data_IF_509411609794
#
_entry.id   IF_509411609794
#
_cell.length_a   1.000
_cell.length_b   1.000
_cell.length_c   1.000
_cell.angle_alpha   90.00
_cell.angle_beta   90.00
_cell.angle_gamma   90.00
#
_symmetry.space_group_name_H-M   'P 1'
#
loop_
_entity.id
_entity.type
_entity.pdbx_description
1 polymer ?
#
# COMPACT_ATOMS: atom_id res chain seq x y z
N UNK A 1 28.34 2.11 -9.75
CA UNK A 1 27.43 1.74 -8.96
C UNK A 1 26.09 1.03 -9.42
N UNK A 2 26.03 0.05 -8.99
CA UNK A 2 24.11 0.09 -9.33
C UNK A 2 23.36 0.24 -8.31
N UNK A 3 21.86 0.49 -8.42
CA UNK A 3 21.32 0.54 -7.23
C UNK A 3 21.28 -0.71 -6.34
N UNK A 4 20.67 -0.62 -5.24
CA UNK A 4 20.63 -1.59 -4.08
C UNK A 4 19.28 -2.20 -3.67
N UNK A 5 18.08 -1.26 -3.54
CA UNK A 5 16.86 -1.69 -3.38
C UNK A 5 15.89 -0.29 -3.47
N UNK A 6 14.91 -0.80 -3.16
CA UNK A 6 13.85 0.47 -2.87
C UNK A 6 13.82 1.03 -1.54
N UNK A 7 14.06 1.84 -1.08
CA UNK A 7 14.30 2.67 0.64
C UNK A 7 12.92 3.12 0.85
N UNK A 8 12.28 3.91 0.06
CA UNK A 8 10.64 4.41 1.11
C UNK A 8 10.65 4.69 -0.81
N UNK A 9 9.05 4.62 -0.79
CA UNK A 9 8.04 5.75 -1.23
C UNK A 9 7.65 7.04 -0.53
N UNK A 10 7.10 8.24 -1.11
CA UNK A 10 6.16 9.03 -0.60
C UNK A 10 5.07 9.59 -1.03
N UNK A 11 3.74 9.33 0.02
CA UNK A 11 2.22 9.24 -0.87
C UNK A 11 1.83 10.75 -0.21
N UNK A 12 1.29 11.51 -1.20
CA UNK A 12 0.39 12.75 -0.34
C UNK A 12 -0.89 11.95 0.20
N UNK A 13 -1.40 13.08 1.07
CA UNK A 13 -2.84 12.03 1.83
C UNK A 13 -3.67 13.43 1.86
N UNK A 14 -5.33 13.39 1.82
CA UNK A 14 -5.80 14.51 2.10
C UNK A 14 -6.42 14.70 3.53
N UNK A 15 -5.93 13.17 4.46
CA UNK A 15 -6.23 13.18 5.80
C UNK A 15 -4.83 12.23 6.43
N UNK A 16 -3.98 12.70 7.06
CA UNK A 16 -3.32 11.92 7.66
C UNK A 16 -3.43 11.26 9.19
N UNK A 17 -4.46 11.66 9.46
CA UNK A 17 -4.67 10.84 10.83
C UNK A 17 -5.86 9.75 10.68
N UNK A 18 -6.98 9.65 9.25
CA UNK A 18 -7.31 8.55 8.65
C UNK A 18 -6.79 7.54 8.55
N UNK A 19 -5.75 8.17 7.76
CA UNK A 19 -4.63 6.98 6.92
C UNK A 19 -4.13 6.59 7.75
N UNK A 20 -3.28 7.13 9.48
CA UNK A 20 -2.24 6.18 9.93
C UNK A 20 -3.40 5.59 10.68
N UNK A 21 -4.13 5.41 11.06
CA UNK A 21 -5.37 4.67 11.32
C UNK A 21 -5.70 3.47 10.91
N UNK A 22 -5.89 3.45 9.46
CA UNK A 22 -5.89 2.77 8.72
C UNK A 22 -5.02 1.56 8.62
N UNK A 23 -3.52 2.11 8.28
CA UNK A 23 -2.56 1.33 8.53
C UNK A 23 -2.32 0.71 9.40
N UNK A 24 -2.73 1.55 10.78
CA UNK A 24 -2.05 0.81 12.33
C UNK A 24 -2.90 -0.45 11.82
N UNK A 25 -4.07 -0.28 11.69
CA UNK A 25 -4.72 -1.19 12.43
C UNK A 25 -5.18 -2.67 11.34
N UNK A 26 -4.57 -2.50 10.42
CA UNK A 26 -4.00 -3.44 9.48
C UNK A 26 -2.52 -4.21 9.72
N UNK A 27 -1.78 -3.58 11.30
CA UNK A 27 -1.19 -4.10 12.01
C UNK A 27 0.71 -3.24 11.37
N UNK A 28 0.51 -2.44 10.31
CA UNK A 28 1.73 -1.34 10.26
C UNK A 28 2.06 -0.73 11.78
N UNK A 29 3.70 -0.61 11.73
CA UNK A 29 4.48 0.35 12.64
C UNK A 29 4.20 2.17 12.14
N UNK A 30 3.83 3.02 13.27
CA UNK A 30 4.13 4.81 12.57
C UNK A 30 5.26 5.54 13.21
N UNK A 31 6.30 5.60 12.46
CA UNK A 31 7.12 6.58 12.93
C UNK A 31 6.77 8.14 12.87
N UNK A 32 7.47 8.53 13.47
CA UNK A 32 7.15 10.06 13.71
C UNK A 32 5.98 10.82 13.88
N UNK A 33 4.52 9.99 14.18
CA UNK A 33 3.81 10.94 14.18
C UNK A 33 3.43 11.31 15.53
N UNK A 34 4.46 10.82 16.96
CA UNK A 34 4.13 11.75 17.81
C UNK A 34 4.51 13.38 17.13
N UNK A 35 5.71 13.73 16.92
CA UNK A 35 6.25 14.54 16.28
C UNK A 35 5.35 15.74 15.14
N UNK A 36 4.28 14.64 14.74
CA UNK A 36 3.55 15.15 14.03
C UNK A 36 2.50 16.15 14.42
N UNK A 37 2.30 14.89 15.41
CA UNK A 37 1.14 15.51 16.51
C UNK A 37 1.54 17.06 17.23
N UNK A 38 2.54 17.23 17.32
CA UNK A 38 3.13 18.05 18.28
C UNK A 38 3.01 19.58 17.48
N UNK A 39 3.08 18.98 15.84
CA UNK A 39 3.49 20.13 15.25
C UNK A 39 4.85 20.73 14.94
N UNK A 40 5.83 19.77 14.95
CA UNK A 40 7.35 19.50 15.03
C UNK A 40 7.42 18.83 13.34
N UNK A 41 6.79 17.71 12.89
CA UNK A 41 6.69 17.40 11.92
C UNK A 41 5.65 17.37 10.75
N UNK A 42 6.19 17.43 9.78
CA UNK A 42 4.71 17.71 8.49
C UNK A 42 5.35 16.04 7.05
N UNK A 43 5.91 14.98 7.84
CA UNK A 43 5.77 14.28 7.54
C UNK A 43 5.74 12.87 8.77
N UNK A 44 5.20 11.76 8.29
CA UNK A 44 4.48 10.49 9.04
C UNK A 44 5.03 9.25 8.22
N UNK A 45 5.83 8.23 8.78
CA UNK A 45 6.30 7.11 8.17
C UNK A 45 5.28 5.99 8.47
N UNK A 46 5.09 5.40 7.45
CA UNK A 46 4.04 3.74 7.45
C UNK A 46 5.14 2.87 6.94
N UNK A 47 5.29 2.11 8.41
CA UNK A 47 6.77 1.47 8.13
C UNK A 47 6.18 -0.06 7.73
N UNK A 48 6.81 -0.51 6.93
CA UNK A 48 6.40 -2.10 6.59
C UNK A 48 8.25 -2.81 6.05
N UNK A 49 8.56 -3.62 7.47
CA UNK A 49 9.45 -4.33 7.60
C UNK A 49 10.63 -3.32 7.43
N UNK A 50 11.94 -3.31 6.71
CA UNK A 50 12.82 -2.21 6.15
C UNK A 50 12.84 -0.95 5.34
N UNK A 51 11.90 -0.68 5.28
CA UNK A 51 11.18 0.17 4.11
C UNK A 51 9.94 1.14 5.04
N UNK A 52 9.71 2.20 4.05
CA UNK A 52 8.26 2.30 4.26
C UNK A 52 7.73 3.59 3.44
N UNK A 53 6.45 4.17 3.86
CA UNK A 53 5.80 5.09 2.85
C UNK A 53 6.14 6.31 3.86
N UNK A 54 6.39 7.76 3.07
CA UNK A 54 6.46 8.73 3.92
C UNK A 54 5.41 9.09 3.58
N UNK A 55 4.45 9.23 4.37
CA UNK A 55 3.35 10.32 4.31
C UNK A 55 2.90 11.45 4.27
N UNK A 56 3.27 12.45 3.21
CA UNK A 56 3.36 13.66 2.87
C UNK A 56 1.83 14.10 3.34
N UNK A 57 1.35 15.06 4.68
CA UNK A 57 0.61 15.34 5.01
C UNK A 57 -0.44 16.61 4.45
N UNK A 58 -1.19 16.65 4.61
CA UNK A 58 -2.40 17.91 4.23
C UNK A 58 -1.73 19.14 4.41
N UNK A 59 -0.78 19.25 5.64
CA UNK A 59 0.19 20.22 6.12
C UNK A 59 1.19 21.10 5.06
N UNK A 60 1.82 19.79 4.01
CA UNK A 60 3.18 19.80 3.41
C UNK A 60 1.98 20.19 2.03
N UNK A 61 0.92 19.95 1.44
CA UNK A 61 0.08 20.15 0.16
C UNK A 61 0.13 21.92 0.59
N UNK A 62 -0.12 22.64 1.19
CA UNK A 62 -0.26 24.41 1.45
C UNK A 62 1.24 24.42 0.77
N UNK A 63 2.26 23.57 0.97
CA UNK A 63 3.69 24.35 0.82
C UNK A 63 4.08 23.75 -0.81
N UNK A 64 3.19 23.00 -1.78
CA UNK A 64 3.47 22.47 -2.86
C UNK A 64 4.57 23.09 -3.44
N UNK A 65 4.18 25.06 -3.91
CA UNK A 65 5.06 25.67 -4.66
C UNK A 65 6.49 25.87 -3.93
N UNK A 66 6.59 25.59 -2.86
CA UNK A 66 7.86 25.73 -1.84
C UNK A 66 8.82 24.98 -2.77
N UNK A 67 9.85 26.03 -2.86
CA UNK A 67 11.61 25.34 -3.64
C UNK A 67 11.85 23.85 -2.90
N UNK A 68 11.99 23.76 -1.38
CA UNK A 68 12.35 22.76 -0.69
C UNK A 68 11.17 22.36 -0.40
N UNK A 69 9.95 22.04 -1.25
CA UNK A 69 9.21 21.15 -1.24
C UNK A 69 9.16 19.92 -2.68
N UNK A 70 10.33 18.82 -2.42
CA UNK A 70 10.24 18.00 -3.57
C UNK A 70 9.31 17.12 -3.70
N UNK A 71 8.93 17.37 -4.42
CA UNK A 71 7.25 16.01 -4.38
C UNK A 71 7.23 15.85 -6.20
N UNK A 72 6.83 15.05 -6.73
CA UNK A 72 6.55 14.54 -8.26
C UNK A 72 5.02 15.70 -8.08
N UNK A 73 5.17 16.19 -9.53
CA UNK A 73 4.51 17.27 -9.66
C UNK A 73 3.01 16.88 -10.24
N UNK A 74 2.90 15.60 -10.30
CA UNK A 74 1.42 15.19 -10.64
C UNK A 74 0.79 14.41 -9.24
N UNK A 75 2.11 14.15 -8.17
CA UNK A 75 1.01 13.44 -7.12
C UNK A 75 0.61 13.84 -6.43
N UNK A 76 -1.48 13.20 -6.17
CA UNK A 76 -2.61 13.69 -5.57
C UNK A 76 -2.78 12.67 -4.62
N UNK A 77 -3.27 12.97 -3.30
CA UNK A 77 -4.16 11.73 -2.52
C UNK A 77 -4.54 10.78 -3.95
N UNK A 78 -4.41 9.14 -3.46
CA UNK A 78 -5.09 8.13 -4.87
C UNK A 78 -4.11 8.03 -5.54
N UNK A 79 -3.06 8.59 -5.80
CA UNK A 79 -2.28 8.19 -6.87
C UNK A 79 -1.42 6.75 -6.27
N UNK A 80 -1.38 6.58 -5.47
CA UNK A 80 -0.52 5.06 -4.73
C UNK A 80 -1.45 3.63 -5.16
N UNK A 81 -0.53 2.80 -6.15
CA UNK A 81 -0.85 1.50 -6.00
C UNK A 81 0.45 0.67 -5.55
N UNK A 82 0.22 0.05 -4.26
CA UNK A 82 1.25 -0.61 -3.77
C UNK A 82 0.87 -1.97 -3.36
N UNK A 83 2.17 -2.42 -3.28
CA UNK A 83 1.86 -4.23 -3.02
C UNK A 83 2.54 -4.63 -1.50
N UNK A 84 2.20 -5.17 -0.61
CA UNK A 84 2.67 -5.30 0.69
C UNK A 84 2.59 -7.09 0.63
N UNK A 85 3.25 -7.58 1.12
CA UNK A 85 3.50 -8.96 1.58
C UNK A 85 2.95 -9.04 2.93
N UNK A 86 2.03 -10.10 2.91
CA UNK A 86 1.25 -10.38 4.06
C UNK A 86 1.66 -11.83 4.26
N UNK A 87 2.09 -12.51 5.51
CA UNK A 87 2.63 -13.41 6.10
C UNK A 87 1.66 -14.29 6.63
N UNK A 88 0.62 -14.00 7.00
CA UNK A 88 -0.25 -14.56 7.71
C UNK A 88 -1.20 -15.56 6.92
N UNK A 89 -0.71 -15.31 5.84
CA UNK A 89 -1.79 -16.13 4.64
C UNK A 89 -2.75 -15.31 4.10
N UNK A 90 -3.68 -15.84 2.99
CA UNK A 90 -5.37 -15.05 2.62
C UNK A 90 -6.41 -15.23 3.60
N UNK A 91 -6.33 -16.79 4.16
CA UNK A 91 -7.52 -16.42 4.93
C UNK A 91 -7.31 -15.50 6.40
N UNK A 92 -6.41 -15.51 7.14
CA UNK A 92 -6.04 -14.50 7.66
C UNK A 92 -6.11 -12.96 7.17
N UNK A 93 -5.33 -12.33 6.22
CA UNK A 93 -5.84 -11.49 5.35
C UNK A 93 -6.98 -11.53 5.42
N UNK A 94 -7.99 -12.27 4.91
CA UNK A 94 -9.28 -11.96 4.39
C UNK A 94 -10.21 -11.51 5.94
N UNK A 95 -10.17 -12.48 6.81
CA UNK A 95 -10.58 -12.12 7.99
C UNK A 95 -10.41 -10.99 8.88
N UNK A 96 -9.08 -10.43 9.02
CA UNK A 96 -8.64 -9.18 9.36
C UNK A 96 -9.47 -7.87 8.63
N UNK A 97 -9.11 -7.96 7.27
CA UNK A 97 -10.25 -7.11 6.82
C UNK A 97 -11.63 -7.05 6.94
N UNK A 98 -12.33 -8.08 7.06
CA UNK A 98 -13.21 -8.06 7.19
C UNK A 98 -13.82 -7.54 8.90
N UNK A 99 -13.04 -8.04 10.03
CA UNK A 99 -13.00 -7.62 10.74
C UNK A 99 -13.38 -6.20 10.94
N UNK A 100 -12.40 -5.36 10.02
CA UNK A 100 -11.65 -3.67 9.90
C UNK A 100 -13.51 -3.22 9.13
N UNK A 101 -14.19 -4.14 8.65
CA UNK A 101 -15.17 -3.35 7.75
C UNK A 101 -14.44 -3.45 6.47
N UNK A 102 -13.17 -3.50 6.08
CA UNK A 102 -12.98 -3.26 5.24
C UNK A 102 -13.61 -4.40 3.58
N UNK A 103 -13.90 -4.44 2.44
CA UNK A 103 -14.44 -5.49 1.85
C UNK A 103 -13.51 -5.58 0.33
N UNK A 104 -12.92 -6.09 -0.04
CA UNK A 104 -11.73 -6.75 -0.72
C UNK A 104 -12.52 -6.19 -2.54
N UNK A 105 -12.08 -5.20 -3.06
CA UNK A 105 -12.39 -5.20 -4.67
C UNK A 105 -12.41 -6.05 -5.67
N UNK A 106 -10.94 -7.02 -5.63
CA UNK A 106 -10.80 -8.11 -6.24
C UNK A 106 -10.03 -9.07 -5.36
N UNK A 107 -9.79 -10.35 -6.12
CA UNK A 107 -8.64 -11.87 -5.39
C UNK A 107 -9.83 -12.40 -4.26
N UNK A 108 -9.33 -13.26 -3.84
CA UNK A 108 -7.88 -13.94 -4.54
C UNK A 108 -7.62 -14.22 -5.63
N UNK A 109 -5.97 -13.45 -6.09
CA UNK A 109 -5.85 -13.51 -7.60
C UNK A 109 -4.47 -14.05 -7.59
N UNK A 110 -4.04 -14.93 -8.67
CA UNK A 110 -2.71 -15.25 -8.83
C UNK A 110 -1.70 -13.84 -9.43
N UNK A 111 -0.66 -13.84 -8.70
CA UNK A 111 0.33 -13.05 -9.55
C UNK A 111 1.45 -13.14 -9.52
N UNK A 112 2.54 -12.56 -10.24
CA UNK A 112 3.78 -12.35 -9.85
C UNK A 112 4.39 -11.17 -9.32
N UNK A 113 4.68 -11.54 -8.24
CA UNK A 113 5.04 -10.65 -7.29
C UNK A 113 6.65 -10.07 -7.45
N UNK A 114 7.35 -9.44 -6.33
CA UNK A 114 8.50 -8.59 -6.72
C UNK A 114 9.59 -9.76 -6.68
N UNK A 115 9.45 -10.99 -5.70
CA UNK A 115 10.26 -11.71 -5.71
C UNK A 115 10.18 -12.98 -6.75
N UNK A 116 9.81 -12.52 -7.95
CA UNK A 116 9.22 -12.86 -9.25
C UNK A 116 8.91 -14.78 -9.73
N UNK A 117 8.58 -14.95 -8.37
CA UNK A 117 7.67 -16.57 -8.26
C UNK A 117 5.55 -15.72 -7.65
N UNK A 118 5.08 -17.02 -8.22
CA UNK A 118 3.56 -16.61 -8.19
C UNK A 118 3.54 -16.54 -6.75
N UNK A 119 2.57 -15.57 -6.73
CA UNK A 119 1.96 -15.12 -5.13
C UNK A 119 0.51 -15.28 -5.54
N UNK A 120 -0.65 -15.49 -4.44
CA UNK A 120 -1.93 -15.33 -3.77
C UNK A 120 -2.22 -13.46 -3.50
N UNK A 121 -2.70 -12.81 -4.61
CA UNK A 121 -3.05 -11.55 -3.89
C UNK A 121 -4.34 -10.80 -4.24
N UNK A 122 -4.82 -10.26 -2.90
CA UNK A 122 -6.25 -9.38 -2.36
C UNK A 122 -6.05 -8.13 -2.71
N UNK A 123 -7.06 -7.38 -3.60
CA UNK A 123 -6.48 -6.01 -3.43
C UNK A 123 -8.38 -5.06 -2.56
N UNK A 124 -7.71 -4.05 -2.03
CA UNK A 124 -8.24 -3.01 -1.57
C UNK A 124 -8.41 -1.59 -1.48
N UNK A 125 -9.14 -0.70 -1.46
CA UNK A 125 -9.05 0.82 -1.54
C UNK A 125 -8.66 1.05 0.29
N UNK A 126 -7.24 1.74 0.63
CA UNK A 126 -7.14 2.93 1.54
C UNK A 126 -8.69 4.05 1.82
N UNK A 127 -8.06 4.22 2.71
CA UNK A 127 -9.17 5.87 2.97
C UNK A 127 -8.71 6.62 1.91
N UNK A 128 -7.82 6.98 0.89
CA UNK A 128 -7.56 8.02 0.04
C UNK A 128 -7.72 7.23 -1.41
N UNK A 129 -8.24 6.03 -1.77
CA UNK A 129 -8.16 5.76 -2.70
C UNK A 129 -6.83 4.68 -3.46
N UNK A 130 -5.96 4.88 -3.01
CA UNK A 130 -4.57 4.57 -3.42
C UNK A 130 -5.42 2.59 -3.83
N UNK A 131 -4.38 1.79 -4.67
CA UNK A 131 -4.76 0.90 -4.24
C UNK A 131 -4.07 0.05 -3.63
N UNK A 132 -4.18 -1.01 -2.91
CA UNK A 132 -3.42 -1.42 -1.94
C UNK A 132 -3.62 -3.14 -2.01
N UNK A 133 -2.83 -3.74 -2.83
CA UNK A 133 -2.30 -4.89 -2.70
C UNK A 133 -2.22 -5.79 -2.00
N UNK A 134 -2.37 -6.93 -1.26
CA UNK A 134 -1.64 -7.79 -0.31
C UNK A 134 -1.55 -9.00 -1.35
N UNK A 135 -0.06 -9.19 -0.92
CA UNK A 135 0.03 -10.76 -1.36
C UNK A 135 0.86 -11.62 -0.55
N UNK A 136 0.54 -12.63 -0.84
CA UNK A 136 0.94 -14.06 0.03
C UNK A 136 1.84 -14.86 -0.91
N UNK A 137 2.84 -15.60 -0.27
CA UNK A 137 3.62 -16.34 -0.98
C UNK A 137 3.62 -17.88 -0.05
N UNK A 138 2.54 -17.65 0.64
CA UNK A 138 2.80 -19.38 1.23
C UNK A 138 2.39 -20.33 0.22
N UNK A 139 2.76 -21.45 -0.08
CA UNK A 139 2.15 -22.40 -1.20
C UNK A 139 1.25 -23.02 -1.33
N UNK A 140 0.10 -23.10 0.07
CA UNK A 140 -1.01 -23.38 0.02
C UNK A 140 -1.90 -22.58 -0.38
N UNK A 141 -1.39 -21.12 -0.14
CA UNK A 141 -2.38 -19.78 -1.04
C UNK A 141 -2.43 -19.67 -2.46
N UNK A 142 -1.07 -20.17 -2.63
CA UNK A 142 -0.74 -20.28 -4.47
C UNK A 142 -1.70 -21.54 -5.22
N UNK A 143 -1.77 -22.42 -4.22
CA UNK A 143 -2.33 -23.66 -4.88
C UNK A 143 -4.11 -23.73 -4.65
N UNK A 144 -4.57 -22.82 -3.67
CA UNK A 144 -5.48 -22.57 -4.15
C UNK A 144 -6.52 -21.92 -4.77
N UNK A 145 -5.81 -21.01 -5.01
CA UNK A 145 -6.16 -19.82 -6.09
C UNK A 145 -5.72 -20.14 -7.54
N UNK A 146 -6.78 -20.13 -8.67
CA UNK A 146 -6.49 -20.38 -9.69
C UNK A 146 -5.01 -19.66 -10.84
N UNK A 147 -5.08 -20.64 -11.72
CA UNK A 147 -4.23 -19.83 -12.33
C UNK A 147 -4.41 -19.10 -13.16
N UNK A 148 -3.41 -17.47 -13.29
CA UNK A 148 -4.11 -16.34 -14.33
C UNK A 148 -4.14 -16.75 -15.86
N UNK A 149 -5.24 -16.53 -15.85
CA UNK A 149 -5.64 -16.85 -17.49
C UNK A 149 -4.54 -15.69 -18.52
N UNK A 150 -3.61 -16.01 -18.72
CA UNK A 150 -2.72 -15.29 -19.28
C UNK A 150 -3.39 -14.58 -20.99
N UNK A 151 -3.82 -15.90 -21.56
CA UNK A 151 -4.57 -15.54 -22.39
C UNK A 151 -5.80 -14.39 -22.69
N UNK A 152 -6.87 -14.64 -21.86
CA UNK A 152 -7.67 -13.55 -21.71
C UNK A 152 -7.82 -12.37 -20.72
N UNK A 153 -6.97 -12.07 -19.82
CA UNK A 153 -5.99 -11.12 -19.01
C UNK A 153 -6.09 -9.89 -20.36
N UNK A 154 -5.28 -10.33 -20.54
CA UNK A 154 -5.01 -8.94 -21.87
C UNK A 154 -5.67 -8.18 -22.98
N UNK A 155 -6.42 -9.66 -23.30
CA UNK A 155 -6.96 -9.08 -24.61
C UNK A 155 -8.88 -8.66 -24.28
N UNK A 156 -9.11 -9.00 -23.03
CA UNK A 156 -10.64 -8.01 -23.20
C UNK A 156 -10.59 -6.65 -22.50
N UNK A 157 -10.96 -5.67 -22.96
CA UNK A 157 -10.86 -4.42 -22.20
C UNK A 157 -11.67 -4.73 -20.81
N UNK A 158 -11.44 -3.90 -20.14
CA UNK A 158 -11.87 -3.84 -18.59
C UNK A 158 -12.67 -2.92 -19.35
N UNK A 159 -14.02 -3.08 -19.20
CA UNK A 159 -15.20 -2.22 -19.18
C UNK A 159 -15.72 -1.50 -17.95
#
# INVERSE_FOLDING_TARGET
MPVSALDHVALPTADTARLVAFYRALGFSIDGEEAWIAGDAVVVGIVCGSQKINVRTEILASFRSHPANLSAPTAEPGCGDLCFIWEGGIDDLLATLTRLGITPEHGPVRRIGGRGVEGASVYCRDPDENLVEFISYLPADVEATPPMDTERFWKEPVV
#
